data_IF_262047786771
#
_entry.id   IF_262047786771
#
_cell.length_a   1.000
_cell.length_b   1.000
_cell.length_c   1.000
_cell.angle_alpha   90.00
_cell.angle_beta   90.00
_cell.angle_gamma   90.00
#
_symmetry.space_group_name_H-M   'P 1'
#
loop_
_entity.id
_entity.type
_entity.pdbx_description
1 polymer ?
#
# COMPACT_ATOMS: atom_id res chain seq x y z
N UNK A 1 13.86 51.11 -13.27
CA UNK A 1 13.52 49.42 -13.09
C UNK A 1 14.50 48.77 -12.29
N UNK A 2 13.77 48.73 -10.79
CA UNK A 2 14.37 48.13 -9.77
C UNK A 2 13.98 46.72 -9.47
N UNK A 3 14.39 45.48 -9.84
CA UNK A 3 14.03 43.75 -9.48
C UNK A 3 14.53 43.77 -8.44
N UNK A 4 14.33 43.90 -6.96
CA UNK A 4 14.06 43.69 -6.09
C UNK A 4 13.44 42.17 -6.33
N UNK A 5 13.96 41.12 -6.11
CA UNK A 5 13.31 39.57 -6.51
C UNK A 5 13.87 39.34 -4.65
N UNK A 6 12.68 39.70 -3.95
CA UNK A 6 13.09 38.99 -2.38
C UNK A 6 13.44 37.35 -2.52
N UNK A 7 14.36 37.23 -1.86
CA UNK A 7 14.37 36.04 -1.54
C UNK A 7 13.76 35.33 -0.51
N UNK A 8 12.60 34.78 -1.07
CA UNK A 8 11.51 34.34 -0.11
C UNK A 8 11.85 33.03 0.61
N UNK A 9 12.51 33.97 2.07
CA UNK A 9 12.95 32.73 3.05
C UNK A 9 12.21 31.31 3.01
N UNK A 10 13.06 30.01 3.18
CA UNK A 10 12.26 28.86 2.53
C UNK A 10 11.64 28.91 3.81
N UNK A 11 10.17 28.32 3.28
CA UNK A 11 9.02 27.66 4.55
C UNK A 11 9.60 27.01 5.22
N UNK A 12 10.11 26.97 6.43
CA UNK A 12 10.25 25.42 7.04
C UNK A 12 9.12 24.39 7.03
N UNK A 13 9.12 23.31 6.27
CA UNK A 13 7.71 22.74 5.79
C UNK A 13 7.92 21.52 7.55
N UNK A 14 6.68 21.10 7.90
CA UNK A 14 6.99 20.23 9.07
C UNK A 14 6.56 18.88 8.11
N UNK A 15 6.88 17.86 8.88
CA UNK A 15 6.70 16.53 8.76
C UNK A 15 5.58 16.18 7.82
N UNK A 16 4.21 16.90 8.51
CA UNK A 16 3.28 16.34 8.26
C UNK A 16 2.75 16.83 6.91
N UNK A 17 2.88 17.95 6.80
CA UNK A 17 3.04 18.65 5.47
C UNK A 17 3.91 18.41 4.31
N UNK A 18 5.20 18.25 4.88
CA UNK A 18 6.04 17.33 3.89
C UNK A 18 5.52 16.13 3.02
N UNK A 19 4.86 15.04 4.43
CA UNK A 19 4.36 13.84 3.25
C UNK A 19 2.94 14.21 2.79
N UNK A 20 2.39 15.24 2.84
CA UNK A 20 1.04 15.81 2.20
C UNK A 20 1.85 15.81 0.74
N UNK A 21 2.74 16.98 0.64
CA UNK A 21 3.65 16.97 -0.58
C UNK A 21 3.95 16.27 -1.04
N UNK A 22 4.66 15.05 -0.53
CA UNK A 22 5.46 13.92 -1.26
C UNK A 22 4.32 13.38 -2.13
N UNK A 23 3.20 12.94 -1.03
CA UNK A 23 2.38 12.10 -1.68
C UNK A 23 1.68 13.06 -2.54
N UNK A 24 1.37 14.32 -3.24
CA UNK A 24 1.01 15.31 -3.95
C UNK A 24 1.74 14.85 -5.45
N UNK A 25 3.03 15.02 -4.99
CA UNK A 25 4.18 15.07 -6.16
C UNK A 25 4.53 13.80 -7.04
N UNK A 26 3.58 12.67 -5.97
CA UNK A 26 3.87 11.18 -6.72
C UNK A 26 2.81 11.09 -7.45
N UNK A 27 1.36 11.90 -7.40
CA UNK A 27 0.38 11.96 -8.36
C UNK A 27 0.11 12.88 -9.29
N UNK A 28 1.26 13.87 -8.96
CA UNK A 28 1.72 14.61 -10.48
C UNK A 28 2.34 14.14 -10.96
N UNK A 29 3.18 13.23 -10.68
CA UNK A 29 4.50 12.63 -11.69
C UNK A 29 5.66 13.45 -11.67
N UNK A 30 5.84 14.21 -10.45
CA UNK A 30 6.58 15.03 -10.24
C UNK A 30 7.88 14.50 -9.66
N UNK A 31 7.55 13.69 -8.42
CA UNK A 31 8.50 12.39 -8.05
C UNK A 31 8.05 11.33 -8.89
N UNK A 32 9.82 10.84 -9.24
CA UNK A 32 9.29 9.42 -9.62
C UNK A 32 9.98 8.94 -8.75
N UNK A 33 10.23 7.25 -9.18
CA UNK A 33 11.04 6.09 -8.56
C UNK A 33 12.28 6.05 -9.03
N UNK A 34 12.95 4.99 -8.13
CA UNK A 34 14.37 5.40 -8.64
C UNK A 34 14.98 4.79 -9.92
N UNK A 35 14.11 4.39 -10.82
CA UNK A 35 13.71 3.71 -12.18
C UNK A 35 13.59 4.94 -13.11
N UNK A 36 13.16 6.83 -12.64
CA UNK A 36 12.42 7.53 -13.34
C UNK A 36 11.28 6.93 -13.91
N UNK A 37 10.51 6.17 -13.70
CA UNK A 37 9.34 5.68 -13.97
C UNK A 37 8.28 6.72 -12.58
N UNK A 38 6.72 7.11 -13.19
CA UNK A 38 5.91 7.14 -12.59
C UNK A 38 5.67 6.04 -11.24
N UNK A 39 5.09 6.37 -10.04
CA UNK A 39 4.65 5.47 -9.29
C UNK A 39 3.42 4.87 -9.46
N UNK A 40 3.45 3.41 -9.52
CA UNK A 40 2.17 2.76 -9.88
C UNK A 40 1.11 3.08 -8.49
N UNK A 41 -0.49 2.52 -9.36
CA UNK A 41 -1.47 3.76 -8.33
C UNK A 41 -1.36 2.95 -7.22
N UNK A 42 -0.61 1.12 -6.59
CA UNK A 42 -0.99 0.68 -5.29
C UNK A 42 0.37 1.40 -4.71
N UNK A 43 1.11 1.70 -4.99
CA UNK A 43 2.54 2.39 -4.42
C UNK A 43 1.93 3.76 -3.64
N UNK A 44 1.45 4.68 -4.44
CA UNK A 44 0.60 6.23 -4.12
C UNK A 44 -0.48 5.36 -2.97
N UNK A 45 -1.50 4.48 -2.68
CA UNK A 45 -2.34 4.00 -1.98
C UNK A 45 -1.69 3.34 -0.67
N UNK A 46 0.04 3.10 -0.24
CA UNK A 46 0.48 2.69 0.53
C UNK A 46 1.08 3.66 1.24
N UNK A 47 1.20 4.80 0.32
CA UNK A 47 1.53 6.10 1.37
C UNK A 47 0.81 7.27 1.57
N UNK A 48 -0.17 7.14 1.38
CA UNK A 48 -1.98 7.77 1.59
C UNK A 48 -1.98 6.91 3.03
N UNK A 49 -2.24 5.55 2.59
CA UNK A 49 -2.44 4.71 3.82
C UNK A 49 -1.67 4.64 4.60
N UNK A 50 -0.35 5.11 5.02
CA UNK A 50 0.50 5.39 5.71
C UNK A 50 0.56 6.97 6.42
N UNK A 51 0.26 8.22 5.62
CA UNK A 51 -0.56 9.19 6.20
C UNK A 51 -1.80 9.30 7.50
N UNK A 52 -2.73 8.56 6.76
CA UNK A 52 -3.92 8.08 7.90
C UNK A 52 -3.28 7.32 8.79
N UNK A 53 -2.92 6.09 8.70
CA UNK A 53 -2.16 5.83 10.37
C UNK A 53 -1.41 6.86 11.27
N UNK A 54 -0.38 7.39 10.23
CA UNK A 54 0.43 8.09 11.12
C UNK A 54 -0.19 9.33 11.85
N UNK A 55 -1.21 10.21 11.16
CA UNK A 55 -2.24 10.84 11.91
C UNK A 55 -3.14 10.66 12.95
N UNK A 56 -3.63 9.22 12.96
CA UNK A 56 -4.39 8.53 13.68
C UNK A 56 -3.49 8.04 15.14
N UNK A 57 -1.94 7.92 14.72
CA UNK A 57 -0.91 7.76 16.01
C UNK A 57 -0.65 8.89 16.59
N UNK A 58 -0.54 10.17 16.32
CA UNK A 58 -0.74 11.56 16.48
C UNK A 58 -1.54 11.32 17.63
N UNK A 59 -2.94 11.62 16.45
CA UNK A 59 -4.14 11.64 17.70
C UNK A 59 -4.21 10.97 18.98
N UNK A 60 -4.17 9.55 18.63
CA UNK A 60 -4.09 8.60 20.21
C UNK A 60 -2.85 8.93 20.80
N UNK A 61 -1.57 9.66 20.80
CA UNK A 61 -0.96 10.09 21.57
C UNK A 61 -0.98 11.15 22.16
N UNK A 62 -1.84 12.15 21.29
CA UNK A 62 -1.96 13.45 21.62
C UNK A 62 -0.82 14.70 21.32
N UNK A 63 0.30 13.95 20.31
CA UNK A 63 1.35 14.44 19.72
C UNK A 63 1.40 14.69 18.65
N UNK A 64 2.24 16.14 17.94
CA UNK A 64 2.33 15.61 16.47
C UNK A 64 3.60 16.16 16.22
N UNK A 65 4.11 14.94 15.91
CA UNK A 65 5.51 14.68 15.44
C UNK A 65 6.10 15.26 14.46
N UNK A 66 7.41 15.67 14.69
CA UNK A 66 8.09 16.28 13.80
C UNK A 66 9.52 15.51 13.34
N UNK A 67 10.22 16.35 12.37
CA UNK A 67 11.43 15.22 12.04
C UNK A 67 12.46 15.21 13.57
N UNK A 68 12.73 16.08 14.15
CA UNK A 68 13.63 15.05 15.09
C UNK A 68 13.09 14.14 16.68
N UNK A 69 11.50 14.12 16.28
CA UNK A 69 11.28 13.30 17.16
C UNK A 69 10.60 11.98 16.82
N UNK A 70 11.41 11.69 15.85
CA UNK A 70 11.20 10.42 14.98
C UNK A 70 12.49 9.58 15.44
N UNK A 71 12.72 9.46 17.12
CA UNK A 71 13.74 8.35 17.63
C UNK A 71 13.27 6.98 17.54
N UNK A 72 14.46 6.10 18.46
CA UNK A 72 13.96 4.36 18.60
C UNK A 72 12.87 4.33 19.37
N UNK A 73 12.51 5.54 20.55
CA UNK A 73 11.43 5.68 21.70
C UNK A 73 9.73 5.86 20.19
N UNK A 74 10.12 6.50 19.78
CA UNK A 74 9.21 6.78 18.72
C UNK A 74 8.53 5.94 18.00
N UNK A 75 9.45 5.15 17.64
CA UNK A 75 9.70 3.82 16.71
C UNK A 75 9.09 2.52 17.55
N UNK A 76 9.32 2.29 18.83
CA UNK A 76 8.97 1.24 19.42
C UNK A 76 7.17 1.57 19.99
N UNK A 77 7.57 2.88 20.26
CA UNK A 77 5.48 3.23 20.32
C UNK A 77 4.68 3.01 19.25
N UNK A 78 5.48 3.36 18.25
CA UNK A 78 4.56 3.15 17.07
C UNK A 78 4.61 1.52 16.53
N UNK A 79 5.16 1.17 16.60
CA UNK A 79 4.78 -0.78 16.52
C UNK A 79 4.16 -1.00 17.62
N UNK A 80 4.02 -0.34 18.83
CA UNK A 80 3.14 -0.72 19.92
C UNK A 80 1.57 -0.37 19.86
N UNK A 81 1.56 0.50 18.75
CA UNK A 81 0.06 1.21 18.32
C UNK A 81 -0.48 0.37 17.43
N UNK A 82 0.22 -0.42 16.46
CA UNK A 82 0.19 -1.21 15.71
C UNK A 82 -0.70 -2.46 16.08
N UNK A 83 0.39 -3.11 17.06
CA UNK A 83 0.24 -4.21 17.71
C UNK A 83 -1.02 -3.94 18.73
N UNK A 84 -1.51 -3.00 19.33
CA UNK A 84 -2.63 -2.94 19.71
C UNK A 84 -4.15 -3.14 18.85
N UNK A 85 -3.62 -3.04 17.73
CA UNK A 85 -4.63 -3.08 16.66
C UNK A 85 -4.59 -4.30 15.75
N UNK A 86 -3.74 -5.12 16.36
CA UNK A 86 -3.87 -6.25 15.58
C UNK A 86 -3.38 -6.46 14.14
N UNK A 87 -2.85 -5.30 13.83
CA UNK A 87 -2.06 -5.55 12.62
C UNK A 87 -0.68 -6.39 12.42
N UNK A 88 -0.73 -6.88 11.01
CA UNK A 88 0.66 -8.30 10.96
C UNK A 88 1.69 -7.83 10.72
N UNK A 89 2.99 -8.06 11.17
CA UNK A 89 3.73 -7.51 10.87
C UNK A 89 4.29 -7.34 9.65
N UNK A 90 3.39 -7.78 8.41
CA UNK A 90 3.97 -7.17 7.16
C UNK A 90 2.91 -5.82 6.87
N UNK A 91 1.80 -5.70 7.50
CA UNK A 91 1.17 -4.51 7.67
C UNK A 91 2.17 -3.63 7.87
N UNK A 92 2.66 -3.32 9.23
CA UNK A 92 3.04 -2.66 10.28
C UNK A 92 4.47 -2.02 9.49
N UNK A 93 5.12 -3.26 8.59
CA UNK A 93 6.44 -3.08 8.38
C UNK A 93 6.25 -2.26 6.56
N UNK A 94 5.36 -2.07 6.07
CA UNK A 94 4.60 -1.63 5.22
C UNK A 94 4.70 -0.10 5.41
N UNK A 95 4.32 0.20 6.95
CA UNK A 95 4.33 2.20 7.03
C UNK A 95 4.96 2.18 7.67
N UNK A 96 6.45 1.64 8.44
CA UNK A 96 7.40 1.23 8.98
C UNK A 96 8.41 1.86 7.27
N UNK A 97 8.75 0.98 6.50
CA UNK A 97 9.01 1.18 5.27
C UNK A 97 8.68 2.82 4.64
N UNK A 98 7.68 3.01 5.20
CA UNK A 98 7.05 4.69 3.65
C UNK A 98 7.42 5.46 4.77
N UNK A 99 7.57 5.39 6.06
CA UNK A 99 8.37 6.28 6.97
C UNK A 99 9.39 6.81 6.45
N UNK A 100 10.10 5.69 6.56
CA UNK A 100 11.52 5.48 6.21
C UNK A 100 12.13 6.35 4.78
N UNK A 101 11.44 6.14 3.98
CA UNK A 101 11.46 6.85 2.24
C UNK A 101 10.97 8.35 2.55
N UNK A 102 10.00 8.63 3.48
CA UNK A 102 9.68 10.04 3.00
C UNK A 102 10.58 10.61 4.10
N UNK A 103 11.64 9.81 5.41
CA UNK A 103 12.58 10.57 5.99
C UNK A 103 13.57 10.10 5.40
N UNK A 104 14.03 9.48 4.56
CA UNK A 104 15.51 9.64 3.44
C UNK A 104 15.34 10.87 2.38
N UNK A 105 14.17 10.85 1.69
CA UNK A 105 13.87 11.90 0.88
C UNK A 105 13.88 13.18 1.86
N UNK A 106 13.40 13.81 2.66
CA UNK A 106 13.74 15.00 3.11
C UNK A 106 14.71 15.11 3.92
N UNK A 107 15.45 13.91 4.00
CA UNK A 107 17.20 14.41 4.46
C UNK A 107 18.06 14.92 3.09
N UNK A 108 17.85 13.83 1.71
CA UNK A 108 18.08 14.11 0.84
C UNK A 108 17.43 15.69 -0.02
N UNK A 109 16.82 15.94 0.30
CA UNK A 109 16.29 17.56 0.02
C UNK A 109 16.55 18.92 0.99
N UNK A 110 17.53 18.13 2.48
CA UNK A 110 18.14 19.39 2.82
C UNK A 110 17.12 19.77 4.49
N UNK A 111 15.97 19.22 4.05
CA UNK A 111 14.65 19.78 5.26
C UNK A 111 15.07 19.04 6.57
N UNK A 112 15.90 18.33 7.40
CA UNK A 112 16.23 17.74 8.02
C UNK A 112 17.73 17.14 8.80
N UNK A 113 17.77 16.82 9.60
CA UNK A 113 19.68 16.10 9.98
C UNK A 113 19.74 15.08 11.10
N UNK A 114 18.17 14.40 11.18
CA UNK A 114 18.19 13.67 12.01
C UNK A 114 18.83 12.31 11.82
N UNK A 115 18.52 11.40 10.91
CA UNK A 115 19.28 9.81 10.60
C UNK A 115 18.71 8.84 11.57
N UNK A 116 18.51 9.27 12.44
CA UNK A 116 17.56 7.67 13.24
C UNK A 116 16.38 6.63 12.72
N UNK A 117 15.97 7.32 11.80
CA UNK A 117 15.27 6.00 11.19
C UNK A 117 16.54 5.26 10.03
N UNK A 118 17.41 5.69 9.69
CA UNK A 118 18.45 4.95 8.76
C UNK A 118 18.94 3.70 9.82
N UNK A 119 18.85 3.40 11.29
CA UNK A 119 19.42 2.93 12.11
C UNK A 119 18.74 1.70 11.30
N UNK A 120 19.95 0.69 12.07
CA UNK A 120 19.57 -1.58 11.13
C UNK A 120 18.45 -1.41 12.32
N UNK A 121 18.60 -1.01 13.65
CA UNK A 121 17.53 -0.98 14.72
C UNK A 121 16.38 -0.14 13.96
N UNK A 122 16.19 0.29 13.50
CA UNK A 122 15.03 0.90 12.59
C UNK A 122 14.23 -0.60 11.62
N UNK A 123 14.25 -1.21 11.97
CA UNK A 123 14.16 -2.63 11.31
C UNK A 123 12.78 -2.21 10.60
N UNK A 124 12.63 -2.91 9.23
CA UNK A 124 11.10 -2.81 8.73
C UNK A 124 10.49 -4.47 8.99
N UNK A 125 9.78 -4.54 10.16
CA UNK A 125 9.15 -6.13 10.20
C UNK A 125 8.48 -6.92 8.68
N UNK A 126 8.81 -7.79 9.06
CA UNK A 126 8.25 -8.70 7.65
C UNK A 126 8.22 -10.05 8.74
N UNK A 127 7.51 -10.72 7.88
CA UNK A 127 7.23 -12.28 8.44
C UNK A 127 7.05 -13.19 7.16
N UNK A 128 7.43 -14.27 6.83
CA UNK A 128 6.87 -15.24 5.92
C UNK A 128 5.28 -15.53 5.81
N UNK A 129 4.63 -14.65 5.24
CA UNK A 129 3.15 -15.29 4.93
C UNK A 129 3.52 -16.96 4.63
N UNK A 130 2.48 -17.46 5.90
CA UNK A 130 2.52 -19.00 5.35
C UNK A 130 1.64 -18.95 4.22
N UNK A 131 1.96 -19.33 2.85
CA UNK A 131 0.75 -19.81 2.05
C UNK A 131 0.15 -20.83 1.87
N UNK A 132 -0.91 -20.82 1.90
CA UNK A 132 -1.67 -22.00 2.15
C UNK A 132 -1.68 -22.46 0.00
N UNK A 133 -1.30 -23.85 0.07
CA UNK A 133 -1.45 -24.09 -1.09
C UNK A 133 -2.61 -25.20 -1.20
N UNK A 134 -2.89 -25.58 -2.39
CA UNK A 134 -3.73 -26.48 -2.83
C UNK A 134 -3.23 -27.68 -2.96
N UNK A 135 -3.55 -29.06 -2.90
CA UNK A 135 -3.14 -30.02 -3.34
C UNK A 135 -3.86 -30.38 -4.42
N UNK A 136 -3.31 -31.66 -5.32
CA UNK A 136 -4.18 -32.28 -6.32
C UNK A 136 -5.26 -32.95 -5.81
N UNK A 137 -5.43 -33.22 -4.72
CA UNK A 137 -6.59 -33.99 -3.97
C UNK A 137 -7.54 -33.09 -3.80
N UNK A 138 -7.37 -31.91 -3.23
CA UNK A 138 -8.41 -30.63 -3.45
C UNK A 138 -8.98 -29.91 -4.18
N UNK A 139 -8.15 -30.12 -5.33
CA UNK A 139 -7.92 -29.42 -6.94
C UNK A 139 -9.24 -30.69 -7.74
N UNK A 140 -9.16 -32.05 -7.32
CA UNK A 140 -10.09 -32.89 -7.82
C UNK A 140 -10.95 -32.83 -7.23
N UNK A 141 -11.11 -32.50 -6.01
CA UNK A 141 -11.97 -32.41 -5.21
C UNK A 141 -12.97 -31.06 -5.38
N UNK A 142 -12.55 -30.14 -5.87
CA UNK A 142 -13.57 -29.06 -6.55
C UNK A 142 -14.09 -29.09 -7.72
N UNK A 143 -13.21 -29.70 -8.74
CA UNK A 143 -13.57 -30.49 -10.08
C UNK A 143 -14.82 -31.15 -9.81
N UNK A 144 -14.80 -32.10 -9.12
CA UNK A 144 -16.09 -33.08 -8.75
C UNK A 144 -17.11 -32.66 -8.27
N UNK A 145 -17.25 -31.06 -7.96
CA UNK A 145 -18.24 -31.07 -7.05
C UNK A 145 -19.76 -30.50 -7.81
N UNK A 146 -20.46 -31.90 -7.17
CA UNK A 146 -21.73 -31.51 -8.08
C UNK A 146 -22.33 -29.82 -7.66
N UNK A 147 -22.71 -28.77 -8.90
CA UNK A 147 -22.88 -28.04 -8.85
C UNK A 147 -24.52 -27.62 -10.03
N UNK A 148 -24.77 -28.54 -10.02
CA UNK A 148 -26.19 -28.97 -11.32
C UNK A 148 -27.62 -28.39 -11.36
N UNK A 149 -27.19 -27.84 -10.06
CA UNK A 149 -28.54 -26.46 -10.15
C UNK A 149 -28.93 -25.66 -10.46
N UNK A 150 -30.01 -24.67 -10.80
CA UNK A 150 -30.07 -23.47 -11.29
C UNK A 150 -29.88 -22.04 -10.66
N UNK A 151 -29.87 -23.13 -9.32
CA UNK A 151 -29.42 -21.46 -7.87
C UNK A 151 -28.00 -21.66 -8.12
N UNK A 152 -26.87 -22.64 -8.87
CA UNK A 152 -25.67 -22.51 -8.49
C UNK A 152 -24.89 -22.53 -10.03
N UNK A 153 -25.68 -21.71 -11.04
CA UNK A 153 -25.42 -21.19 -12.51
C UNK A 153 -23.73 -20.10 -12.20
N UNK A 154 -23.51 -19.11 -10.60
CA UNK A 154 -22.45 -18.43 -10.71
C UNK A 154 -21.37 -19.26 -10.29
N UNK A 155 -21.39 -20.17 -9.33
CA UNK A 155 -20.92 -20.95 -8.56
C UNK A 155 -19.92 -21.74 -9.82
N UNK A 156 -20.90 -22.46 -11.14
CA UNK A 156 -20.20 -23.41 -11.92
C UNK A 156 -19.49 -22.60 -12.82
N UNK A 157 -19.51 -21.24 -13.11
CA UNK A 157 -18.82 -20.11 -13.56
C UNK A 157 -17.55 -19.99 -12.56
N UNK A 158 -17.86 -19.81 -11.95
CA UNK A 158 -16.56 -19.96 -10.83
C UNK A 158 -15.61 -20.81 -10.56
N UNK A 159 -15.53 -21.86 -10.71
CA UNK A 159 -15.14 -23.00 -10.32
C UNK A 159 -14.36 -23.19 -11.95
N UNK A 160 -15.30 -23.48 -13.01
CA UNK A 160 -14.79 -23.43 -14.07
C UNK A 160 -13.47 -22.39 -14.92
N UNK A 161 -13.71 -21.28 -14.55
CA UNK A 161 -12.69 -19.74 -14.62
C UNK A 161 -11.74 -20.42 -13.39
N UNK A 162 -11.92 -20.58 -12.45
CA UNK A 162 -10.70 -20.70 -11.22
C UNK A 162 -10.01 -22.46 -11.52
N UNK A 163 -10.47 -23.31 -12.11
CA UNK A 163 -9.62 -24.62 -12.52
C UNK A 163 -8.71 -24.16 -14.22
N UNK A 164 -9.80 -23.46 -15.15
CA UNK A 164 -8.79 -22.66 -16.14
C UNK A 164 -7.16 -22.25 -15.52
N UNK A 165 -7.37 -21.22 -14.50
CA UNK A 165 -6.54 -20.58 -13.52
C UNK A 165 -5.38 -21.31 -13.23
N UNK A 166 -6.18 -22.75 -12.22
CA UNK A 166 -5.02 -22.99 -11.81
C UNK A 166 -4.43 -23.84 -12.87
N UNK A 167 -4.95 -24.97 -13.89
CA UNK A 167 -4.09 -25.58 -15.04
C UNK A 167 -3.14 -24.99 -15.88
N UNK A 168 -3.97 -23.37 -15.93
CA UNK A 168 -2.43 -22.41 -17.06
C UNK A 168 -1.71 -21.63 -15.88
N UNK A 169 -1.79 -22.00 -14.65
CA UNK A 169 -0.84 -21.06 -13.99
C UNK A 169 -1.20 -19.61 -14.03
N UNK A 170 -2.08 -19.21 -14.74
CA UNK A 170 -2.46 -17.87 -14.52
C UNK A 170 -2.80 -17.28 -13.57
N UNK A 171 -2.38 -15.78 -12.77
CA UNK A 171 -3.00 -14.70 -12.06
C UNK A 171 -5.14 -14.92 -12.57
N UNK A 172 -5.90 -15.01 -11.60
CA UNK A 172 -7.24 -15.04 -11.65
C UNK A 172 -7.51 -13.71 -12.53
N UNK A 173 -7.03 -12.47 -12.61
CA UNK A 173 -7.34 -10.93 -13.13
C UNK A 173 -7.17 -11.36 -14.43
N UNK A 174 -5.53 -11.97 -14.80
CA UNK A 174 -5.80 -12.22 -16.17
C UNK A 174 -6.76 -12.84 -17.04
N UNK A 175 -6.81 -14.48 -16.22
CA UNK A 175 -7.98 -15.55 -16.63
C UNK A 175 -9.29 -14.28 -16.96
N UNK A 176 -9.81 -14.18 -16.20
CA UNK A 176 -10.90 -13.05 -16.63
C UNK A 176 -11.16 -12.05 -17.30
N UNK A 177 -9.90 -11.35 -17.75
CA UNK A 177 -9.94 -10.87 -18.88
C UNK A 177 -10.08 -11.32 -20.16
N UNK A 178 -9.27 -12.28 -20.37
CA UNK A 178 -9.28 -13.12 -21.67
C UNK A 178 -10.89 -13.59 -21.47
N UNK A 179 -11.15 -14.40 -20.03
CA UNK A 179 -12.98 -15.21 -20.44
C UNK A 179 -13.69 -13.80 -20.58
N UNK A 180 -13.22 -13.09 -19.90
CA UNK A 180 -14.62 -11.52 -20.33
C UNK A 180 -14.49 -11.30 -21.69
N UNK A 181 -13.32 -11.31 -22.28
CA UNK A 181 -13.15 -10.98 -23.86
C UNK A 181 -14.11 -11.54 -25.12
N UNK A 182 -13.92 -13.34 -24.68
CA UNK A 182 -14.15 -14.27 -25.06
C UNK A 182 -15.88 -14.65 -25.20
N UNK A 183 -15.74 -14.08 -24.25
CA UNK A 183 -17.62 -14.79 -23.66
C UNK A 183 -18.87 -13.60 -23.76
N UNK A 184 -18.44 -12.74 -24.71
CA UNK A 184 -19.23 -11.37 -25.20
C UNK A 184 -20.30 -11.28 -24.61
N UNK A 185 -20.19 -11.57 -22.87
CA UNK A 185 -21.50 -11.37 -21.89
C UNK A 185 -21.32 -10.30 -21.20
N UNK A 186 -22.71 -9.52 -21.52
CA UNK A 186 -23.09 -8.30 -20.62
C UNK A 186 -22.88 -8.87 -19.18
N UNK A 187 -21.63 -8.24 -18.66
CA UNK A 187 -21.61 -7.88 -17.12
C UNK A 187 -21.13 -6.22 -16.92
N UNK A 188 -22.37 -5.44 -17.37
CA UNK A 188 -22.65 -4.15 -16.82
C UNK A 188 -22.50 -4.58 -15.22
N UNK A 189 -20.86 -3.90 -15.09
CA UNK A 189 -20.49 -3.98 -14.17
C UNK A 189 -21.00 -2.25 -12.88
N UNK A 190 -21.78 -2.70 -12.91
CA UNK A 190 -22.41 -1.21 -11.74
C UNK A 190 -21.90 -0.88 -10.19
N UNK A 191 -20.88 -0.57 -10.58
CA UNK A 191 -19.97 -0.42 -9.34
C UNK A 191 -21.10 1.03 -8.67
N UNK A 192 -21.80 -0.03 -7.51
CA UNK A 192 -22.51 1.42 -7.20
C UNK A 192 -21.29 1.47 -5.63
N UNK A 193 -20.94 2.53 -6.04
CA UNK A 193 -20.62 3.52 -4.67
C UNK A 193 -21.85 3.93 -4.13
N UNK A 194 -21.70 3.07 -2.60
CA UNK A 194 -22.78 3.95 -1.27
C UNK A 194 -21.71 4.59 -0.50
N UNK A 195 -22.83 6.03 -1.01
CA UNK A 195 -22.20 7.05 0.04
C UNK A 195 -22.01 6.73 1.63
#
# INVERSE_FOLDING_TARGET
MDKSRGRKAARIIDLNAYIQKYIDEMRSGTRKNNKGMLYSPGTIKNKVSFQSEFNKFQENTGHRYNYDDITMDFYNDFIDFFNDKEYSSNTTGKHIKSLKEIMAAAFAEGLRKNTQSSLRSFNILSTEAGMVYLTRQEITAIENLNLSGEEHKVLLLCRDIFLVGVYTAQRFLFAMSEICLSLRCDISYTSTTSE
#
